data_IF_043735558215
#
_entry.id   IF_043735558215
#
_cell.length_a   1.000
_cell.length_b   1.000
_cell.length_c   1.000
_cell.angle_alpha   90.00
_cell.angle_beta   90.00
_cell.angle_gamma   90.00
#
_symmetry.space_group_name_H-M   'P 1'
#
loop_
_entity.id
_entity.type
_entity.pdbx_description
1 polymer ?
#
# COMPACT_ATOMS: atom_id res chain seq x y z
N UNK A 1 -18.99 4.11 45.40
CA UNK A 1 -19.70 4.01 43.65
C UNK A 1 -18.72 5.05 42.43
N UNK A 2 -18.62 3.88 41.40
CA UNK A 2 -18.51 2.41 41.15
C UNK A 2 -17.44 2.78 40.13
N UNK A 3 -16.29 1.42 39.55
CA UNK A 3 -15.45 1.38 39.11
C UNK A 3 -15.75 1.56 37.85
N UNK A 4 -16.62 1.91 37.31
CA UNK A 4 -16.81 1.89 35.76
C UNK A 4 -16.50 2.94 34.80
N UNK A 5 -16.35 4.16 35.46
CA UNK A 5 -15.83 5.14 34.77
C UNK A 5 -14.01 5.13 34.43
N UNK A 6 -13.24 4.47 35.29
CA UNK A 6 -12.24 4.38 34.86
C UNK A 6 -11.55 3.33 33.46
N UNK A 7 -12.41 2.53 32.89
CA UNK A 7 -12.40 1.71 31.98
C UNK A 7 -12.80 2.52 30.74
N UNK A 8 -13.44 3.51 30.63
CA UNK A 8 -14.42 3.90 29.18
C UNK A 8 -12.96 5.02 28.87
N UNK A 9 -12.12 5.56 29.59
CA UNK A 9 -10.91 6.46 29.16
C UNK A 9 -10.02 5.66 28.28
N UNK A 10 -10.11 4.52 28.41
CA UNK A 10 -9.04 3.61 27.27
C UNK A 10 -9.90 2.98 26.11
N UNK A 11 -10.87 3.23 25.43
CA UNK A 11 -11.78 2.34 24.47
C UNK A 11 -12.54 3.44 23.75
N UNK A 12 -11.75 4.80 23.65
CA UNK A 12 -12.14 5.93 22.85
C UNK A 12 -11.13 6.61 22.14
N UNK A 13 -9.85 5.70 21.78
CA UNK A 13 -9.05 6.70 21.35
C UNK A 13 -8.55 5.86 19.83
N UNK A 14 -9.49 5.28 19.45
CA UNK A 14 -8.82 3.91 18.09
C UNK A 14 -9.74 4.90 17.27
N UNK A 15 -9.42 5.85 16.53
CA UNK A 15 -9.77 6.63 15.56
C UNK A 15 -9.73 8.19 16.08
N UNK A 16 -9.05 9.23 15.36
CA UNK A 16 -8.75 9.04 13.96
C UNK A 16 -7.34 9.94 13.99
N UNK A 17 -6.51 8.69 13.71
CA UNK A 17 -5.34 8.76 13.61
C UNK A 17 -4.87 8.56 12.07
N UNK A 18 -5.85 8.53 10.96
CA UNK A 18 -5.66 8.59 9.77
C UNK A 18 -5.71 10.30 9.12
N UNK A 19 -5.47 11.02 9.64
CA UNK A 19 -5.43 12.26 8.87
C UNK A 19 -4.71 13.30 9.81
N UNK A 20 -3.53 13.66 8.94
CA UNK A 20 -2.65 14.20 9.37
C UNK A 20 -1.88 14.03 10.88
N UNK A 21 0.04 14.10 10.80
CA UNK A 21 0.87 14.84 11.76
C UNK A 21 1.51 13.83 12.52
N UNK A 22 1.36 12.43 12.56
CA UNK A 22 2.66 12.01 12.64
C UNK A 22 3.19 10.77 11.70
N UNK A 23 4.33 11.70 10.74
CA UNK A 23 5.42 10.85 10.47
C UNK A 23 6.05 10.66 11.74
N UNK A 24 5.90 9.08 12.01
CA UNK A 24 7.08 8.13 13.19
C UNK A 24 8.41 8.12 12.16
N UNK A 25 9.43 8.89 12.27
CA UNK A 25 10.19 9.09 11.69
C UNK A 25 11.11 7.64 12.57
N UNK A 26 10.24 6.72 12.77
CA UNK A 26 11.26 5.28 13.38
C UNK A 26 12.38 5.28 11.94
N UNK A 27 13.09 6.22 12.22
CA UNK A 27 14.76 5.70 11.58
C UNK A 27 15.24 4.52 10.57
N UNK A 28 15.23 5.58 9.45
CA UNK A 28 15.23 4.22 7.95
C UNK A 28 16.44 2.98 8.12
N UNK A 29 16.77 3.57 9.30
CA UNK A 29 18.11 3.10 9.78
C UNK A 29 17.91 1.32 10.14
N UNK A 30 16.36 1.23 10.86
CA UNK A 30 16.54 0.26 12.03
C UNK A 30 15.48 -1.07 11.07
N UNK A 31 14.87 -0.81 10.15
CA UNK A 31 14.31 -1.72 9.62
C UNK A 31 15.01 -2.92 8.91
N UNK A 32 14.56 -4.20 9.36
CA UNK A 32 15.46 -5.14 8.63
C UNK A 32 14.72 -5.11 7.29
N UNK A 33 15.83 -5.44 6.40
CA UNK A 33 15.58 -5.94 4.85
C UNK A 33 14.40 -6.95 5.16
N UNK A 34 14.12 -7.87 5.39
CA UNK A 34 13.31 -8.49 5.85
C UNK A 34 11.26 -7.82 5.89
N UNK A 35 11.45 -6.88 6.76
CA UNK A 35 10.14 -5.84 6.92
C UNK A 35 10.48 -5.20 5.94
N UNK A 36 11.04 -4.55 5.45
CA UNK A 36 11.29 -3.61 4.01
C UNK A 36 10.47 -4.28 2.44
N UNK A 37 11.08 -5.42 2.87
CA UNK A 37 10.54 -6.54 1.92
C UNK A 37 8.81 -6.55 1.66
N UNK A 38 8.69 -6.91 2.97
CA UNK A 38 7.32 -7.44 3.56
C UNK A 38 6.27 -6.36 3.14
N UNK A 39 6.96 -5.08 3.36
CA UNK A 39 5.98 -3.53 3.34
C UNK A 39 6.16 -3.70 1.85
N UNK A 40 6.62 -3.45 0.90
CA UNK A 40 7.07 -3.40 -0.32
C UNK A 40 6.35 -4.06 -1.13
N UNK A 41 5.87 -5.65 -0.64
CA UNK A 41 5.34 -6.64 -1.27
C UNK A 41 3.97 -6.40 -0.76
N UNK A 42 3.46 -5.60 0.18
CA UNK A 42 2.21 -5.15 0.41
C UNK A 42 1.71 -3.69 -0.31
N UNK A 43 2.91 -2.97 -0.56
CA UNK A 43 2.19 -2.01 -1.40
C UNK A 43 2.13 -2.34 -2.79
N UNK A 44 3.11 -3.14 -3.56
CA UNK A 44 2.95 -3.82 -4.84
C UNK A 44 1.06 -4.50 -4.89
N UNK A 45 1.05 -5.36 -3.93
CA UNK A 45 -0.17 -6.05 -3.64
C UNK A 45 -1.46 -5.12 -4.37
N UNK A 46 -1.55 -4.03 -3.38
CA UNK A 46 -2.55 -2.85 -3.29
C UNK A 46 -2.56 -1.86 -4.62
N UNK A 47 -1.31 -1.93 -5.43
CA UNK A 47 -1.28 -1.23 -6.92
C UNK A 47 -2.04 -2.11 -7.62
N UNK A 48 -1.60 -3.46 -7.43
CA UNK A 48 -1.91 -4.08 -8.68
C UNK A 48 -3.66 -4.28 -8.43
N UNK A 49 -4.24 -4.78 -7.35
CA UNK A 49 -5.91 -5.09 -6.80
C UNK A 49 -6.35 -3.46 -7.18
N UNK A 50 -5.79 -1.96 -6.98
CA UNK A 50 -6.36 -1.33 -7.39
C UNK A 50 -6.67 -0.74 -9.10
N UNK A 51 -5.30 -1.04 -9.76
CA UNK A 51 -5.50 -1.51 -11.06
C UNK A 51 -6.67 -2.31 -11.90
N UNK A 52 -6.45 -4.09 -11.06
CA UNK A 52 -7.76 -4.52 -11.46
C UNK A 52 -9.49 -4.07 -11.37
N UNK A 53 -9.27 -3.27 -10.28
CA UNK A 53 -11.02 -3.14 -9.52
C UNK A 53 -10.90 -1.82 -10.50
N UNK A 54 -9.99 -1.02 -11.23
CA UNK A 54 -10.55 0.00 -11.78
C UNK A 54 -10.66 -0.51 -13.49
N UNK A 55 -10.21 -1.63 -13.79
CA UNK A 55 -10.45 -2.63 -14.83
C UNK A 55 -11.36 -3.03 -15.17
N UNK A 56 -12.40 -3.48 -13.61
CA UNK A 56 -13.68 -4.08 -13.33
C UNK A 56 -14.59 -2.73 -13.87
N UNK A 57 -14.49 -1.87 -12.59
CA UNK A 57 -15.25 -0.65 -13.28
C UNK A 57 -15.62 -0.40 -14.17
N UNK A 58 -14.34 0.05 -15.15
CA UNK A 58 -14.65 0.54 -16.00
C UNK A 58 -15.20 -0.28 -17.61
N UNK A 59 -15.52 -1.94 -17.10
CA UNK A 59 -15.94 -2.47 -18.45
C UNK A 59 -17.09 -1.95 -18.53
N UNK A 60 -18.40 -1.52 -18.07
CA UNK A 60 -19.46 -1.13 -18.89
C UNK A 60 -19.17 0.44 -19.34
N UNK A 61 -18.18 0.64 -19.35
CA UNK A 61 -17.98 2.22 -20.22
C UNK A 61 -17.59 2.13 -21.82
N UNK A 62 -17.17 0.66 -21.58
CA UNK A 62 -16.45 0.69 -23.15
C UNK A 62 -17.25 0.90 -24.31
N UNK A 63 -18.70 0.65 -23.91
CA UNK A 63 -19.84 1.18 -24.83
C UNK A 63 -20.28 2.26 -24.99
N UNK A 64 -20.40 3.06 -23.54
CA UNK A 64 -21.40 4.44 -23.58
C UNK A 64 -20.61 5.48 -23.11
N UNK A 65 -19.14 5.36 -22.90
CA UNK A 65 -18.33 6.51 -22.38
C UNK A 65 -16.63 5.98 -22.96
N UNK A 66 -16.47 5.90 -24.10
CA UNK A 66 -15.28 5.60 -24.57
C UNK A 66 -13.71 6.32 -23.82
N UNK A 67 -14.40 7.26 -23.86
CA UNK A 67 -13.13 8.44 -23.24
C UNK A 67 -12.71 8.29 -21.98
N UNK A 68 -14.22 8.12 -20.93
CA UNK A 68 -13.94 8.20 -19.48
C UNK A 68 -12.70 6.09 -19.44
N UNK A 69 -13.43 5.51 -20.11
CA UNK A 69 -13.29 4.14 -20.39
C UNK A 69 -11.37 4.34 -20.67
N UNK A 70 -11.00 4.85 -21.38
CA UNK A 70 -10.00 4.87 -22.04
C UNK A 70 -8.81 5.63 -20.94
N UNK A 71 -9.40 6.92 -20.05
CA UNK A 71 -8.75 7.36 -18.96
C UNK A 71 -8.45 6.72 -17.98
N UNK A 72 -9.59 6.04 -17.32
CA UNK A 72 -9.64 5.24 -16.37
C UNK A 72 -8.37 3.86 -16.43
N UNK A 73 -8.30 3.54 -18.03
CA UNK A 73 -7.45 2.53 -18.47
C UNK A 73 -6.46 3.31 -18.34
N UNK A 74 -5.78 3.80 -18.80
CA UNK A 74 -4.49 4.64 -18.55
C UNK A 74 -4.16 4.66 -17.19
N UNK A 75 -5.01 5.46 -16.04
CA UNK A 75 -4.83 5.22 -14.95
C UNK A 75 -4.47 3.38 -14.11
N UNK A 76 -5.14 3.08 -14.69
CA UNK A 76 -4.65 1.20 -14.04
C UNK A 76 -3.22 0.83 -14.94
N UNK A 77 -3.11 1.08 -15.72
CA UNK A 77 -1.89 0.72 -16.70
C UNK A 77 -0.52 1.41 -15.97
N UNK A 78 -0.56 2.86 -15.07
CA UNK A 78 0.38 3.38 -14.12
C UNK A 78 0.12 2.94 -13.13
N UNK A 79 -0.86 2.05 -12.16
CA UNK A 79 -1.08 1.65 -11.29
C UNK A 79 -0.40 0.04 -11.42
N UNK A 80 -0.67 -0.42 -12.61
CA UNK A 80 0.48 -1.43 -12.81
C UNK A 80 1.73 -1.44 -12.82
N UNK A 81 2.03 -0.49 -13.81
CA UNK A 81 3.71 0.19 -14.34
C UNK A 81 4.43 0.30 -12.62
N UNK A 82 3.94 0.86 -12.11
CA UNK A 82 4.43 1.38 -10.58
C UNK A 82 4.24 -0.24 -9.61
N UNK A 83 3.57 -0.73 -9.10
CA UNK A 83 3.64 -2.27 -8.91
C UNK A 83 4.49 -3.29 -9.71
N UNK A 84 4.91 -3.25 -11.01
CA UNK A 84 6.03 -3.69 -11.78
C UNK A 84 7.37 -3.21 -10.98
N UNK A 85 7.76 -1.77 -10.83
CA UNK A 85 8.66 -1.30 -10.28
C UNK A 85 9.59 -1.75 -9.18
N UNK A 86 8.11 -1.52 -8.16
CA UNK A 86 7.89 -2.41 -6.28
C UNK A 86 8.62 -3.44 -6.50
N UNK A 87 8.51 -4.41 -7.73
CA UNK A 87 8.22 -6.18 -7.71
C UNK A 87 9.97 -6.32 -8.00
N UNK A 88 10.48 -5.28 -9.06
CA UNK A 88 11.59 -4.91 -9.44
C UNK A 88 12.37 -5.35 -8.27
N UNK A 89 11.76 -4.27 -7.40
CA UNK A 89 13.33 -3.52 -6.13
C UNK A 89 12.80 -4.72 -4.92
N UNK A 90 12.01 -4.93 -4.93
CA UNK A 90 11.93 -6.29 -3.85
C UNK A 90 12.96 -7.52 -4.52
N UNK A 91 12.93 -7.81 -6.03
CA UNK A 91 13.29 -8.91 -6.21
C UNK A 91 15.33 -8.17 -5.96
N UNK A 92 15.68 -6.87 -6.43
CA UNK A 92 16.96 -6.45 -5.83
C UNK A 92 16.96 -6.78 -4.41
N UNK A 93 16.19 -6.46 -3.35
CA UNK A 93 16.82 -6.54 -2.30
C UNK A 93 16.38 -8.14 -1.51
N UNK A 94 15.70 -9.05 -2.39
CA UNK A 94 16.46 -10.23 -1.80
C UNK A 94 17.78 -11.07 -2.33
N UNK A 95 17.74 -10.08 -3.50
CA UNK A 95 19.36 -10.84 -4.25
C UNK A 95 20.35 -9.84 -3.29
N UNK A 96 20.20 -8.59 -2.92
CA UNK A 96 20.99 -8.25 -1.83
C UNK A 96 21.92 -8.93 -0.75
N UNK A 97 20.26 -9.99 0.15
CA UNK A 97 20.38 -10.58 1.27
C UNK A 97 20.95 -11.95 0.91
N UNK A 98 21.02 -12.36 -0.67
CA UNK A 98 21.81 -14.08 -0.67
C UNK A 98 23.08 -13.04 -0.94
N UNK A 99 23.64 -12.27 -1.13
CA UNK A 99 25.17 -12.28 -1.23
C UNK A 99 26.02 -12.22 0.31
N UNK A 100 26.84 -13.45 0.69
CA UNK A 100 27.32 -13.59 1.47
C UNK A 100 28.26 -12.69 1.67
N UNK A 101 28.13 -11.76 2.94
CA UNK A 101 28.99 -10.81 3.45
C UNK A 101 30.21 -11.93 3.39
N UNK A 102 30.88 -11.67 2.36
CA UNK A 102 32.64 -12.29 3.11
C UNK A 102 33.52 -11.03 3.74
#
# INVERSE_FOLDING_TARGET
MSDYTRKLGAIAILLPMVLFGEYNPLTEEDLNVDQRIEQLEKDSNTLKVKAMQIELESQPLMFHDWIEYTERMEKAKRHRSMAERIDAKIKELKKEKAKPHG
#
